data_IF_229041072685
#
_entry.id   IF_229041072685
#
_cell.length_a   1.000
_cell.length_b   1.000
_cell.length_c   1.000
_cell.angle_alpha   90.00
_cell.angle_beta   90.00
_cell.angle_gamma   90.00
#
_symmetry.space_group_name_H-M   'P 1'
#
loop_
_entity.id
_entity.type
_entity.pdbx_description
1 polymer ?
#
# COMPACT_ATOMS: atom_id res chain seq x y z
N UNK A 1 0.83 -19.21 3.92
CA UNK A 1 -0.11 -19.22 3.12
C UNK A 1 1.01 -18.61 1.96
N UNK A 2 2.32 -18.64 1.67
CA UNK A 2 2.72 -18.44 0.61
C UNK A 2 3.39 -19.54 -0.07
N UNK A 3 3.56 -20.71 0.81
CA UNK A 3 3.84 -22.16 0.56
C UNK A 3 3.18 -22.78 0.24
N UNK A 4 1.62 -22.52 0.41
CA UNK A 4 0.34 -23.56 0.22
C UNK A 4 -0.46 -23.07 -1.01
N UNK A 5 0.22 -22.56 -1.99
CA UNK A 5 -0.68 -21.78 -3.19
C UNK A 5 -2.04 -21.13 -2.92
N UNK A 6 -2.40 -20.66 -1.94
CA UNK A 6 -2.88 -19.70 -1.64
C UNK A 6 -3.56 -18.25 -2.58
N UNK A 7 -4.17 -17.48 -3.23
CA UNK A 7 -4.71 -17.31 -4.29
C UNK A 7 -4.49 -15.89 -3.54
N UNK A 8 -2.87 -14.88 -3.46
CA UNK A 8 -2.84 -13.65 -3.06
C UNK A 8 -3.23 -12.64 -3.47
N UNK A 9 -3.71 -13.03 -4.45
CA UNK A 9 -4.45 -11.49 -5.06
C UNK A 9 -5.53 -10.64 -4.72
N UNK A 10 -6.52 -11.55 -3.51
CA UNK A 10 -7.48 -10.93 -2.45
C UNK A 10 -6.52 -10.07 -1.30
N UNK A 11 -5.39 -10.38 -0.66
CA UNK A 11 -5.19 -10.06 0.33
C UNK A 11 -3.71 -8.75 -0.05
N UNK A 12 -3.29 -9.42 -1.10
CA UNK A 12 -2.69 -7.77 -1.67
C UNK A 12 -3.78 -6.89 -2.40
N UNK A 13 -4.98 -7.10 -2.97
CA UNK A 13 -5.79 -5.88 -3.08
C UNK A 13 -6.47 -5.10 -1.75
N UNK A 14 -6.99 -6.40 -0.73
CA UNK A 14 -7.37 -5.80 0.34
C UNK A 14 -6.15 -4.97 1.29
N UNK A 15 -4.87 -5.37 1.03
CA UNK A 15 -3.77 -4.52 2.02
C UNK A 15 -3.60 -3.36 1.11
N UNK A 16 -3.89 -2.74 -0.40
CA UNK A 16 -4.02 -1.35 -0.83
C UNK A 16 -5.30 -0.38 -0.64
N UNK A 17 -6.44 -1.43 -0.25
CA UNK A 17 -7.64 -0.48 -1.02
C UNK A 17 -8.30 -0.52 0.54
N UNK A 18 -8.06 -1.36 1.70
CA UNK A 18 -8.17 -1.19 2.80
C UNK A 18 -7.66 0.29 3.84
N UNK A 19 -6.49 0.10 3.90
CA UNK A 19 -5.52 1.35 4.23
C UNK A 19 -6.20 2.95 3.86
N UNK A 20 -6.47 2.64 2.29
CA UNK A 20 -6.92 3.92 1.63
C UNK A 20 -7.99 4.37 1.83
N UNK A 21 -9.34 3.55 2.11
CA UNK A 21 -10.48 3.57 2.59
C UNK A 21 -10.35 4.43 3.65
N UNK A 22 -9.51 3.85 4.34
CA UNK A 22 -9.49 4.59 6.30
C UNK A 22 -9.31 5.49 5.83
N UNK A 23 -8.68 6.38 5.28
CA UNK A 23 -7.96 7.56 5.67
C UNK A 23 -9.01 8.47 5.16
N UNK A 24 -10.16 7.82 4.33
CA UNK A 24 -11.59 9.14 4.29
C UNK A 24 -12.11 8.68 5.76
N UNK A 25 -11.93 8.08 6.60
CA UNK A 25 -12.64 8.05 8.04
C UNK A 25 -11.57 8.98 9.00
N UNK A 26 -10.16 8.52 9.35
CA UNK A 26 -9.03 9.30 9.84
C UNK A 26 -9.09 10.69 9.21
N UNK A 27 -9.25 11.40 8.38
CA UNK A 27 -8.99 12.32 8.27
C UNK A 27 -10.14 13.15 7.86
N UNK A 28 -11.24 12.78 8.73
CA UNK A 28 -12.68 13.82 8.88
C UNK A 28 -12.76 14.00 10.43
N UNK A 29 -13.47 15.13 10.60
CA UNK A 29 -13.45 15.63 12.15
C UNK A 29 -14.04 14.24 12.54
N UNK A 30 -13.69 13.59 13.48
CA UNK A 30 -14.18 12.39 14.66
C UNK A 30 -14.89 12.93 15.40
N UNK A 31 -16.11 12.36 16.24
CA UNK A 31 -16.78 13.14 17.20
C UNK A 31 -16.27 12.75 18.81
N UNK A 32 -15.19 11.68 18.64
CA UNK A 32 -15.04 11.42 19.72
C UNK A 32 -12.96 11.46 19.49
N UNK A 33 -12.07 12.16 20.38
CA UNK A 33 -10.69 11.89 20.29
C UNK A 33 -9.91 10.57 20.23
N UNK A 34 -11.08 9.65 20.75
CA UNK A 34 -10.83 7.95 21.11
C UNK A 34 -10.82 6.99 19.35
N UNK A 35 -11.97 7.89 18.93
CA UNK A 35 -12.60 6.86 17.59
C UNK A 35 -11.15 7.66 16.66
N UNK A 36 -10.56 8.54 16.62
CA UNK A 36 -9.66 9.62 15.93
C UNK A 36 -8.32 8.24 15.98
N UNK A 37 -7.86 8.57 17.58
CA UNK A 37 -7.22 7.70 17.81
C UNK A 37 -7.13 6.29 17.43
N UNK A 38 -8.25 5.01 17.95
CA UNK A 38 -8.41 4.00 17.11
C UNK A 38 -8.29 3.80 15.85
N UNK A 39 -8.96 5.05 14.80
CA UNK A 39 -8.26 4.56 13.52
C UNK A 39 -7.04 5.14 13.11
N UNK A 40 -6.55 5.58 13.38
CA UNK A 40 -4.84 5.83 13.40
C UNK A 40 -4.52 4.51 13.76
N UNK A 41 -4.52 3.83 14.82
CA UNK A 41 -3.54 2.74 15.46
C UNK A 41 -3.90 2.10 14.55
N UNK A 42 -5.56 1.35 13.93
CA UNK A 42 -5.82 0.42 12.54
C UNK A 42 -5.09 0.93 11.30
N UNK A 43 -5.20 1.85 10.88
CA UNK A 43 -4.64 2.44 9.79
C UNK A 43 -2.98 2.63 9.69
N UNK A 44 -2.61 2.26 10.43
CA UNK A 44 -0.90 1.97 11.21
C UNK A 44 -0.50 0.51 11.10
N UNK A 45 -1.51 -0.36 11.60
CA UNK A 45 -1.32 -2.14 11.87
C UNK A 45 -1.32 -2.13 10.02
N UNK A 46 -2.92 -1.60 9.11
CA UNK A 46 -2.93 -1.65 8.37
C UNK A 46 -2.10 -1.70 7.34
N UNK A 47 -1.36 -0.66 7.22
CA UNK A 47 -0.60 0.42 6.25
C UNK A 47 0.53 -0.88 5.58
N UNK A 48 1.80 -1.34 6.92
CA UNK A 48 2.25 -1.96 6.94
C UNK A 48 2.27 -3.68 6.14
N UNK A 49 0.98 -4.04 5.58
CA UNK A 49 0.98 -5.51 5.80
C UNK A 49 1.25 -5.82 3.41
N UNK A 50 0.81 -4.41 2.65
CA UNK A 50 1.12 -4.55 1.58
C UNK A 50 2.56 -4.63 1.63
N UNK A 51 3.66 -4.06 2.26
CA UNK A 51 5.12 -3.53 2.25
C UNK A 51 5.31 -4.90 2.35
N UNK A 52 5.02 -6.01 3.40
CA UNK A 52 5.59 -7.25 4.17
C UNK A 52 4.97 -8.35 2.72
N UNK A 53 4.00 -8.22 2.17
CA UNK A 53 3.41 -9.17 1.14
C UNK A 53 4.60 -8.61 -0.03
N UNK A 54 4.55 -7.56 -0.37
CA UNK A 54 5.65 -7.44 -1.30
C UNK A 54 6.90 -7.92 -1.05
N UNK A 55 7.35 -7.75 -0.29
CA UNK A 55 9.02 -8.87 0.18
C UNK A 55 8.65 -9.84 -0.13
N UNK A 56 7.83 -10.31 0.68
CA UNK A 56 8.04 -11.97 0.65
C UNK A 56 7.31 -12.83 -0.74
N UNK A 57 6.66 -11.85 -1.56
CA UNK A 57 6.73 -12.29 -2.87
C UNK A 57 8.02 -12.29 -4.10
N UNK A 58 8.93 -11.74 -3.33
CA UNK A 58 10.04 -11.35 -4.12
C UNK A 58 11.10 -12.65 -4.52
N UNK A 59 10.86 -13.82 -3.89
CA UNK A 59 11.02 -15.03 -4.29
C UNK A 59 10.57 -15.47 -5.58
N UNK A 60 9.07 -15.48 -5.70
CA UNK A 60 8.56 -15.90 -7.41
C UNK A 60 8.61 -14.63 -8.19
N UNK A 61 9.35 -13.78 -7.91
CA UNK A 61 9.52 -12.69 -9.05
C UNK A 61 11.19 -12.59 -9.23
N UNK A 62 11.91 -13.15 -8.39
CA UNK A 62 13.54 -13.00 -8.81
C UNK A 62 13.82 -14.36 -9.75
N UNK A 63 12.94 -15.48 -10.00
CA UNK A 63 13.31 -16.64 -10.30
C UNK A 63 14.94 -17.17 -10.61
N UNK A 64 15.72 -17.13 -9.64
CA UNK A 64 16.77 -17.20 -9.07
C UNK A 64 17.74 -15.89 -8.06
N UNK A 65 18.89 -16.81 -7.77
CA UNK A 65 19.28 -16.04 -6.25
C UNK A 65 20.22 -14.75 -6.81
N UNK A 66 20.77 -14.98 -7.98
CA UNK A 66 21.71 -13.39 -8.54
C UNK A 66 20.62 -12.73 -8.66
N UNK A 67 19.58 -12.66 -9.16
CA UNK A 67 18.26 -11.33 -9.22
C UNK A 67 17.67 -10.80 -7.99
N UNK A 68 18.01 -12.04 -6.94
CA UNK A 68 17.12 -11.85 -5.52
C UNK A 68 17.38 -10.19 -5.03
N UNK A 69 18.99 -10.17 -5.43
CA UNK A 69 19.46 -8.47 -4.66
C UNK A 69 19.12 -7.52 -5.67
N UNK A 70 18.77 -7.63 -7.04
CA UNK A 70 18.09 -6.99 -7.92
C UNK A 70 17.04 -6.46 -7.47
N UNK A 71 16.13 -7.33 -7.43
CA UNK A 71 14.55 -6.96 -7.35
C UNK A 71 14.40 -6.45 -6.11
N UNK A 72 15.13 -6.60 -4.85
CA UNK A 72 14.36 -6.13 -3.33
C UNK A 72 15.46 -4.89 -3.70
N UNK A 73 16.73 -4.48 -4.20
CA UNK A 73 16.99 -3.48 -4.29
C UNK A 73 16.19 -2.43 -5.12
N UNK A 74 15.50 -2.71 -6.25
CA UNK A 74 13.88 -1.87 -6.96
C UNK A 74 13.19 -2.24 -5.92
N UNK A 75 12.74 -2.66 -5.16
CA UNK A 75 11.56 -2.80 -4.66
C UNK A 75 11.68 -1.48 -3.48
N UNK A 76 12.83 -1.78 -3.01
CA UNK A 76 13.39 -1.15 -2.22
C UNK A 76 13.20 0.90 -2.31
N UNK A 77 13.67 0.97 -3.39
CA UNK A 77 13.79 2.21 -4.22
C UNK A 77 12.69 2.84 -4.59
N UNK A 78 11.65 1.82 -5.09
CA UNK A 78 10.20 2.73 -5.20
C UNK A 78 9.72 2.73 -3.94
N UNK A 79 9.91 2.15 -3.10
CA UNK A 79 9.55 2.59 -1.58
C UNK A 79 9.91 3.77 -1.31
N UNK A 80 11.61 4.05 -1.05
CA UNK A 80 11.97 5.03 -0.73
C UNK A 80 11.23 6.08 -1.53
N UNK A 81 11.42 6.20 -2.93
CA UNK A 81 10.43 7.22 -3.69
C UNK A 81 9.25 8.04 -3.22
N UNK A 82 8.36 6.88 -2.60
CA UNK A 82 6.91 6.76 -2.56
C UNK A 82 7.24 7.50 -0.85
N UNK A 83 7.97 7.03 -0.20
CA UNK A 83 8.05 8.09 0.90
C UNK A 83 9.24 9.68 1.06
N UNK A 84 9.45 10.01 0.36
CA UNK A 84 9.94 11.08 -0.50
C UNK A 84 9.23 12.09 -0.63
N UNK A 85 8.29 11.25 -1.77
CA UNK A 85 7.69 12.12 -2.76
C UNK A 85 5.87 12.27 -1.76
N UNK A 86 5.90 11.27 -1.27
CA UNK A 86 4.24 11.28 -0.12
C UNK A 86 4.46 12.27 0.98
N UNK A 87 5.24 12.64 1.83
CA UNK A 87 5.18 13.87 2.54
C UNK A 87 4.54 15.23 1.98
N UNK A 88 5.76 15.86 1.04
CA UNK A 88 5.56 17.13 -0.23
C UNK A 88 3.89 16.98 -0.54
N UNK A 89 3.74 15.96 -1.19
CA UNK A 89 2.22 15.79 -1.80
C UNK A 89 0.63 16.03 -0.62
N UNK A 90 1.03 15.35 -0.05
CA UNK A 90 -0.04 15.21 1.21
C UNK A 90 0.30 16.31 1.69
N UNK A 91 0.90 17.27 1.90
CA UNK A 91 1.08 18.29 2.52
C UNK A 91 0.78 19.53 2.04
N UNK A 92 0.66 19.00 0.45
CA UNK A 92 0.26 20.33 -0.62
C UNK A 92 -1.35 20.27 -0.94
N UNK A 93 -1.80 18.83 -0.53
CA UNK A 93 -3.12 18.56 -0.81
C UNK A 93 -3.92 18.70 0.70
N UNK A 94 -3.24 19.05 1.86
CA UNK A 94 -3.97 19.21 3.01
C UNK A 94 -4.02 21.15 2.83
N UNK A 95 -3.17 21.73 2.28
CA UNK A 95 -3.28 23.18 1.94
C UNK A 95 -4.04 24.14 1.00
N UNK A 96 -4.19 22.75 0.00
CA UNK A 96 -5.73 23.04 -1.14
C UNK A 96 -6.60 22.88 -0.53
N UNK A 97 -6.87 21.80 0.05
CA UNK A 97 -8.65 21.39 -0.02
C UNK A 97 -8.56 20.29 1.66
N UNK A 98 -7.76 20.86 2.93
CA UNK A 98 -7.91 20.22 3.89
C UNK A 98 -7.21 18.65 3.70
N UNK A 99 -7.46 18.01 5.32
CA UNK A 99 -6.67 16.79 5.56
C UNK A 99 -8.07 16.06 4.33
N UNK A 100 -9.28 16.04 4.10
CA UNK A 100 -10.03 15.72 3.23
C UNK A 100 -9.49 15.49 1.92
N UNK A 101 -8.72 16.05 1.10
CA UNK A 101 -8.13 16.23 0.21
C UNK A 101 -6.92 15.15 0.18
N UNK A 102 -6.35 15.10 1.28
CA UNK A 102 -5.36 14.32 1.24
C UNK A 102 -5.32 13.03 1.40
N UNK A 103 -6.39 12.49 1.96
CA UNK A 103 -7.34 10.95 2.12
C UNK A 103 -7.75 10.38 0.79
N UNK A 104 -8.08 11.74 -0.23
CA UNK A 104 -8.79 11.46 -1.81
C UNK A 104 -7.00 11.37 -2.35
N UNK A 105 -5.66 11.77 -2.16
CA UNK A 105 -4.80 12.00 -2.93
C UNK A 105 -4.84 10.06 -2.84
N UNK A 106 -4.61 9.83 -1.39
CA UNK A 106 -4.20 8.43 -0.84
C UNK A 106 -5.21 7.25 -1.62
N UNK A 107 -6.79 7.79 -1.33
CA UNK A 107 -7.14 6.45 -2.56
C UNK A 107 -6.82 6.85 -3.98
N UNK A 108 -6.91 7.90 -4.81
CA UNK A 108 -6.78 7.86 -6.05
C UNK A 108 -5.29 7.16 -6.34
N UNK A 109 -4.08 7.48 -5.67
CA UNK A 109 -3.31 6.34 -5.28
C UNK A 109 -3.44 4.99 -5.52
N UNK A 110 -4.13 5.03 -4.52
CA UNK A 110 -4.15 3.25 -4.10
C UNK A 110 -5.26 2.66 -5.65
N UNK A 111 -6.21 3.30 -5.73
CA UNK A 111 -7.15 3.27 -7.00
C UNK A 111 -6.11 2.82 -8.27
N UNK A 112 -5.55 3.85 -8.69
CA UNK A 112 -3.99 3.34 -9.55
C UNK A 112 -3.34 2.27 -9.06
N UNK A 113 -3.01 1.84 -8.26
CA UNK A 113 -2.05 0.56 -7.92
C UNK A 113 -2.81 -0.38 -7.76
N UNK A 114 -3.76 -0.83 -7.45
CA UNK A 114 -4.64 -1.79 -7.89
C UNK A 114 -4.65 -2.32 -9.19
N UNK A 115 -5.18 -1.84 -10.13
CA UNK A 115 -5.06 -2.63 -11.36
C UNK A 115 -3.62 -2.66 -11.81
N UNK A 116 -2.76 -2.06 -11.44
CA UNK A 116 -1.49 -2.41 -12.25
C UNK A 116 -0.78 -3.73 -11.07
N UNK A 117 -1.29 -3.69 -9.76
CA UNK A 117 -1.10 -5.08 -8.75
C UNK A 117 -2.02 -5.98 -9.32
N UNK A 118 -2.81 -6.26 -9.50
CA UNK A 118 -4.00 -6.91 -10.10
C UNK A 118 -3.46 -7.71 -11.46
N UNK A 119 -2.85 -7.17 -12.56
CA UNK A 119 -1.67 -7.82 -13.59
C UNK A 119 -0.81 -7.87 -13.40
N UNK A 120 0.16 -7.40 -12.24
CA UNK A 120 1.10 -8.40 -11.83
C UNK A 120 0.75 -9.64 -11.56
N UNK A 121 -0.47 -9.75 -10.52
CA UNK A 121 -0.67 -10.96 -9.75
C UNK A 121 -1.07 -11.93 -10.87
N UNK A 122 -1.56 -11.85 -11.60
CA UNK A 122 -2.25 -12.89 -12.91
C UNK A 122 -0.62 -13.17 -13.26
N UNK A 123 0.16 -12.64 -13.90
CA UNK A 123 1.14 -12.90 -14.56
C UNK A 123 1.94 -13.79 -13.62
N UNK A 124 2.01 -13.52 -11.84
CA UNK A 124 2.65 -14.93 -11.58
C UNK A 124 1.99 -16.50 -11.38
N UNK A 125 0.80 -16.37 -11.86
CA UNK A 125 -0.23 -17.44 -11.75
C UNK A 125 0.18 -18.31 -12.40
N UNK A 126 0.65 -17.62 -14.04
CA UNK A 126 0.97 -18.23 -15.60
C UNK A 126 2.43 -18.57 -15.53
N UNK A 127 3.19 -18.28 -14.88
CA UNK A 127 4.86 -18.55 -14.73
C UNK A 127 4.76 -19.65 -13.44
#
# INVERSE_FOLDING_TARGET
LLRRGAALRAPVMAALGLPALLLLGVFTPAPLPAVAIGGAIVLNLLGGIYASLAFALLPRVAGGTGQMVKVNGLLAQCGASGSLLGPPLMAACVQAGGWPAAAWLGLGCALLAMPLAWRAMRGLHTA
#
